data_IF_355857675902
#
_entry.id   IF_355857675902
#
_cell.length_a   1.000
_cell.length_b   1.000
_cell.length_c   1.000
_cell.angle_alpha   90.00
_cell.angle_beta   90.00
_cell.angle_gamma   90.00
#
_symmetry.space_group_name_H-M   'P 1'
#
loop_
_entity.id
_entity.type
_entity.pdbx_description
1 polymer ?
#
# COMPACT_ATOMS: atom_id res chain seq x y z
N UNK A 1 10.51 0.90 -5.69
CA UNK A 1 8.97 0.99 -6.62
C UNK A 1 8.38 -0.25 -5.92
N UNK A 2 6.99 -0.14 -5.40
CA UNK A 2 6.75 -1.41 -4.86
C UNK A 2 5.41 -1.22 -6.19
N UNK A 3 5.46 -2.09 -7.22
CA UNK A 3 4.50 -2.59 -8.38
C UNK A 3 3.56 -3.70 -7.54
N UNK A 4 3.67 -4.56 -6.32
CA UNK A 4 2.74 -5.31 -5.80
C UNK A 4 1.38 -4.33 -4.87
N UNK A 5 1.99 -3.68 -4.45
CA UNK A 5 1.03 -2.63 -3.94
C UNK A 5 0.28 -2.16 -4.87
N UNK A 6 0.89 -1.57 -5.63
CA UNK A 6 0.21 -0.70 -6.82
C UNK A 6 -1.16 -1.85 -7.76
N UNK A 7 -0.78 -2.85 -7.87
CA UNK A 7 -1.30 -4.23 -8.50
C UNK A 7 -2.37 -4.03 -7.26
N UNK A 8 -2.19 -4.37 -6.36
CA UNK A 8 -3.24 -5.20 -5.20
C UNK A 8 -4.47 -3.98 -5.24
N UNK A 9 -3.65 -2.94 -5.48
CA UNK A 9 -5.09 -1.75 -5.01
C UNK A 9 -5.93 -1.80 -6.59
N UNK A 10 -5.13 -1.64 -7.57
CA UNK A 10 -5.90 -1.76 -8.83
C UNK A 10 -6.87 -2.85 -9.04
N UNK A 11 -6.67 -3.99 -8.10
CA UNK A 11 -7.44 -5.28 -8.64
C UNK A 11 -8.46 -5.01 -7.51
N UNK A 12 -8.41 -4.19 -6.36
CA UNK A 12 -9.63 -3.47 -5.58
C UNK A 12 -10.55 -3.03 -6.25
N UNK A 13 -9.90 -2.25 -7.61
CA UNK A 13 -10.66 -1.03 -8.21
C UNK A 13 -10.48 0.47 -7.56
N UNK A 14 -9.53 0.40 -6.35
CA UNK A 14 -9.34 1.50 -5.80
C UNK A 14 -8.29 2.59 -6.25
N UNK A 15 -8.62 3.72 -6.32
CA UNK A 15 -7.49 5.05 -6.53
C UNK A 15 -7.25 5.26 -5.12
N UNK A 16 -5.72 5.72 -5.62
CA UNK A 16 -4.81 6.41 -4.66
C UNK A 16 -5.68 6.90 -3.60
N UNK A 17 -6.52 7.92 -4.22
CA UNK A 17 -7.19 8.63 -2.97
C UNK A 17 -8.06 8.06 -1.93
N UNK A 18 -8.62 7.14 -3.05
CA UNK A 18 -9.54 6.15 -2.33
C UNK A 18 -8.68 5.18 -1.15
N UNK A 19 -7.96 4.69 -1.39
CA UNK A 19 -7.13 3.77 -0.53
C UNK A 19 -6.62 4.87 0.72
N UNK A 20 -5.85 6.08 0.36
CA UNK A 20 -5.67 6.78 1.50
C UNK A 20 -6.77 7.10 2.17
N UNK A 21 -8.11 7.38 1.83
CA UNK A 21 -8.86 7.89 2.61
C UNK A 21 -9.83 6.56 3.46
N UNK A 22 -9.49 5.47 3.04
CA UNK A 22 -9.72 4.22 3.75
C UNK A 22 -8.75 4.29 5.34
N UNK A 23 -7.90 4.33 4.83
CA UNK A 23 -6.34 4.42 5.80
C UNK A 23 -6.54 5.30 6.59
N UNK A 24 -6.64 6.68 6.10
CA UNK A 24 -6.40 7.68 6.90
C UNK A 24 -5.37 8.95 6.89
N UNK A 25 -4.55 8.24 5.53
CA UNK A 25 -3.32 9.10 5.26
C UNK A 25 -4.03 10.03 3.93
N UNK A 26 -2.84 10.84 3.34
CA UNK A 26 -2.93 11.49 2.10
C UNK A 26 -2.60 10.93 1.23
N UNK A 27 -3.16 11.08 0.13
CA UNK A 27 -2.59 10.75 -1.41
C UNK A 27 -1.26 10.46 -1.61
N UNK A 28 -1.04 12.10 -1.57
CA UNK A 28 0.46 11.48 -1.53
C UNK A 28 1.69 10.49 -0.83
N UNK A 29 0.81 10.76 0.77
CA UNK A 29 1.44 9.02 1.30
C UNK A 29 1.73 7.78 0.56
N UNK A 30 0.07 7.69 0.18
CA UNK A 30 0.21 6.23 -0.56
C UNK A 30 0.79 6.47 -2.32
N UNK A 31 1.15 7.23 -2.96
CA UNK A 31 1.54 7.34 -3.66
C UNK A 31 3.39 7.06 -3.69
N UNK A 32 3.57 8.18 -2.53
CA UNK A 32 5.36 8.09 -2.05
C UNK A 32 5.80 6.50 -1.47
N UNK A 33 4.52 5.76 -1.18
CA UNK A 33 4.92 4.45 -0.80
C UNK A 33 5.07 3.44 -2.14
N UNK A 34 4.10 3.61 -2.68
CA UNK A 34 4.57 3.01 -4.31
C UNK A 34 5.57 3.15 -5.51
N UNK A 35 5.98 4.36 -4.95
CA UNK A 35 7.07 4.72 -5.83
C UNK A 35 8.00 4.58 -5.21
N UNK A 36 8.47 3.97 -3.86
CA UNK A 36 9.66 3.85 -2.97
C UNK A 36 10.24 5.02 -2.48
N UNK A 37 9.34 5.88 -2.41
CA UNK A 37 10.22 7.19 -1.84
C UNK A 37 9.71 7.14 -0.50
N UNK A 38 8.90 6.25 0.28
CA UNK A 38 8.84 6.20 1.71
C UNK A 38 8.87 5.18 2.23
N UNK A 39 9.52 4.88 3.46
CA UNK A 39 9.15 3.55 4.37
C UNK A 39 8.04 3.78 4.98
N UNK A 40 7.17 3.33 5.21
CA UNK A 40 6.03 3.37 6.03
C UNK A 40 6.44 2.83 6.82
N UNK A 41 5.72 2.29 8.43
CA UNK A 41 5.95 2.43 9.61
C UNK A 41 5.17 0.98 9.63
N UNK A 42 5.39 -0.18 10.59
CA UNK A 42 4.53 -1.41 10.15
C UNK A 42 3.09 -1.22 10.56
N UNK A 43 2.81 -0.55 11.37
CA UNK A 43 1.55 -0.43 11.55
C UNK A 43 0.57 0.45 10.38
N UNK A 44 1.18 1.57 10.00
CA UNK A 44 0.74 1.56 8.14
C UNK A 44 0.67 0.45 7.16
N UNK A 45 1.74 -0.20 6.99
CA UNK A 45 1.67 -1.88 6.01
C UNK A 45 0.58 -2.50 6.36
N UNK A 46 0.78 -2.62 7.72
CA UNK A 46 -0.60 -3.38 8.43
C UNK A 46 -1.76 -3.20 8.27
N UNK A 47 -2.31 -1.93 7.97
CA UNK A 47 -3.19 -1.23 7.66
C UNK A 47 -4.13 -1.15 6.18
N UNK A 48 -2.92 -0.85 5.54
CA UNK A 48 -2.77 -1.41 3.71
C UNK A 48 -2.79 -2.29 3.30
N UNK A 49 -2.16 -3.68 4.16
CA UNK A 49 -2.53 -5.19 3.70
C UNK A 49 -3.87 -5.49 3.77
N UNK A 50 -4.37 -5.23 4.97
CA UNK A 50 -5.51 -5.60 5.71
C UNK A 50 -7.01 -4.59 4.40
N UNK A 51 -6.89 -3.61 3.99
CA UNK A 51 -7.37 -2.94 2.85
C UNK A 51 -7.09 -4.00 1.50
N UNK A 52 -6.10 -4.12 1.45
CA UNK A 52 -5.91 -4.98 -0.17
C UNK A 52 -6.05 -6.81 0.21
N UNK A 53 -6.16 -7.17 1.47
CA UNK A 53 -6.65 -8.43 1.38
C UNK A 53 -5.51 -9.07 1.09
N UNK A 54 -4.29 -8.70 1.41
CA UNK A 54 -2.84 -9.35 0.99
C UNK A 54 -1.84 -9.49 3.09
N UNK A 55 -0.81 -10.23 2.57
CA UNK A 55 -0.17 -10.21 3.77
C UNK A 55 0.99 -9.15 3.43
N UNK A 56 1.96 -9.18 4.77
CA UNK A 56 2.86 -7.98 4.99
C UNK A 56 4.26 -8.55 3.64
N UNK A 57 4.04 -10.15 3.57
CA UNK A 57 5.14 -10.79 2.69
C UNK A 57 4.41 -10.35 0.88
N UNK A 58 3.73 -10.31 1.18
CA UNK A 58 2.88 -10.32 -0.18
C UNK A 58 3.29 -8.74 -0.57
N UNK A 59 3.64 -7.79 -0.05
CA UNK A 59 3.44 -6.64 -0.58
C UNK A 59 4.63 -5.53 0.31
N UNK A 60 5.17 -5.84 0.87
CA UNK A 60 6.55 -5.27 1.60
C UNK A 60 7.75 -5.86 1.49
N UNK A 61 7.68 -7.80 1.57
CA UNK A 61 8.53 -7.94 2.11
C UNK A 61 9.13 -9.07 0.71
N UNK A 62 10.21 -8.52 0.59
CA UNK A 62 10.83 -9.77 -0.65
C UNK A 62 11.20 -11.39 0.09
N UNK A 63 10.59 -12.38 -0.13
CA UNK A 63 11.34 -13.67 -0.48
C UNK A 63 12.63 -13.87 -1.11
N UNK A 64 13.46 -14.02 -0.55
CA UNK A 64 15.02 -14.36 -1.23
C UNK A 64 15.05 -15.94 -1.69
#
# INVERSE_FOLDING_TARGET
MNEKMKQARLDKNLSQTELAKIIGVSRQTINMIENGDYNPTIGLCRNICKVLGCTLNDLFWEDK
#
